data_IF_408889818948
#
_entry.id   IF_408889818948
#
_cell.length_a   1.000
_cell.length_b   1.000
_cell.length_c   1.000
_cell.angle_alpha   90.00
_cell.angle_beta   90.00
_cell.angle_gamma   90.00
#
_symmetry.space_group_name_H-M   'P 1'
#
loop_
_entity.id
_entity.type
_entity.pdbx_description
1 polymer ?
#
# COMPACT_ATOMS: atom_id res chain seq x y z
N UNK A 1 -13.70 -17.35 3.45
CA UNK A 1 -12.57 -16.20 3.17
C UNK A 1 -12.69 -15.31 3.45
N UNK A 2 -12.63 -14.40 4.16
CA UNK A 2 -12.65 -12.86 4.66
C UNK A 2 -11.92 -12.10 3.65
N UNK A 3 -12.86 -11.56 3.04
CA UNK A 3 -11.87 -10.23 2.21
C UNK A 3 -12.22 -8.69 2.76
N UNK A 4 -11.25 -8.40 3.01
CA UNK A 4 -10.73 -7.07 3.51
C UNK A 4 -11.34 -6.16 2.86
N UNK A 5 -12.08 -5.21 3.21
CA UNK A 5 -12.27 -3.78 2.67
C UNK A 5 -11.32 -3.21 2.59
N UNK A 6 -11.06 -2.29 1.29
CA UNK A 6 -10.24 -1.02 1.14
C UNK A 6 -10.37 0.57 1.39
N UNK A 7 -9.30 0.65 2.67
CA UNK A 7 -9.89 2.22 2.18
C UNK A 7 -8.49 2.92 1.81
N UNK A 8 -8.59 4.15 1.12
CA UNK A 8 -7.59 4.79 0.30
C UNK A 8 -8.48 6.32 0.66
N UNK A 9 -7.23 7.52 1.81
CA UNK A 9 -7.25 8.89 2.01
C UNK A 9 -7.15 9.45 1.03
N UNK A 10 -7.80 10.58 0.81
CA UNK A 10 -8.32 11.46 -0.36
C UNK A 10 -6.78 11.69 -1.15
N UNK A 11 -6.19 12.03 -0.43
CA UNK A 11 -4.09 12.79 -0.02
C UNK A 11 -3.52 11.33 -0.96
N UNK A 12 -3.72 10.05 -0.86
CA UNK A 12 -3.11 9.02 -1.39
C UNK A 12 -3.86 8.35 -2.58
N UNK A 13 -4.94 8.69 -2.83
CA UNK A 13 -5.30 8.43 -3.75
C UNK A 13 -5.31 9.78 -5.24
N UNK A 14 -4.86 11.27 -5.09
CA UNK A 14 -4.32 11.71 -5.75
C UNK A 14 -2.41 11.16 -6.04
N UNK A 15 -2.49 10.48 -4.99
CA UNK A 15 -0.81 10.19 -5.51
C UNK A 15 -0.73 8.52 -5.74
N UNK A 16 -1.70 8.07 -5.82
CA UNK A 16 -2.11 6.85 -6.77
C UNK A 16 -2.65 7.54 -8.66
N UNK A 17 -3.05 8.67 -8.37
CA UNK A 17 -3.72 9.36 -9.67
C UNK A 17 -2.31 9.90 -10.71
N UNK A 18 -1.77 10.38 -9.61
CA UNK A 18 -0.45 11.12 -10.26
C UNK A 18 0.59 10.11 -11.07
N UNK A 19 0.51 8.84 -11.13
CA UNK A 19 1.30 7.47 -11.61
C UNK A 19 0.91 7.37 -13.06
N UNK A 20 1.46 6.79 -13.86
CA UNK A 20 1.27 6.79 -15.33
C UNK A 20 0.14 5.59 -15.21
N UNK A 21 -1.52 5.85 -15.70
CA UNK A 21 -2.54 5.09 -15.63
C UNK A 21 -2.30 3.89 -15.55
N UNK A 22 -1.17 3.26 -16.36
CA UNK A 22 -0.63 1.60 -17.14
C UNK A 22 -0.28 1.22 -15.55
N UNK A 23 0.47 2.00 -15.06
CA UNK A 23 1.12 1.34 -13.74
C UNK A 23 0.05 1.73 -12.51
N UNK A 24 -0.68 2.54 -12.35
CA UNK A 24 -1.90 2.78 -11.12
C UNK A 24 -3.02 1.51 -11.20
N UNK A 25 -3.16 1.09 -12.82
CA UNK A 25 -4.12 -0.24 -12.87
C UNK A 25 -2.90 -1.49 -12.57
N UNK A 26 -1.82 -1.78 -12.93
CA UNK A 26 -0.97 -2.76 -11.75
C UNK A 26 -0.95 -2.86 -10.94
N UNK A 27 -1.24 -1.90 -10.40
CA UNK A 27 -1.01 -1.06 -8.26
C UNK A 27 -1.92 -2.09 -8.03
N UNK A 28 -3.13 -1.30 -8.70
CA UNK A 28 -4.65 -1.53 -8.32
C UNK A 28 -5.25 -3.15 -8.06
N UNK A 29 -4.20 -3.83 -9.43
CA UNK A 29 -4.83 -5.29 -9.49
C UNK A 29 -3.90 -6.06 -8.26
N UNK A 30 -2.71 -5.74 -7.66
CA UNK A 30 -1.84 -5.97 -7.07
C UNK A 30 -2.56 -5.81 -5.81
N UNK A 31 -3.18 -5.06 -5.37
CA UNK A 31 -3.92 -4.62 -4.17
C UNK A 31 -5.08 -5.42 -4.31
N UNK A 32 -6.03 -5.57 -4.91
CA UNK A 32 -6.85 -6.65 -4.71
C UNK A 32 -6.52 -7.90 -4.34
N UNK A 33 -5.38 -8.12 -4.86
CA UNK A 33 -5.44 -9.74 -4.47
C UNK A 33 -4.32 -9.97 -3.37
N UNK A 34 -4.15 -8.57 -2.39
CA UNK A 34 -3.62 -8.20 -0.94
C UNK A 34 -4.71 -8.23 0.07
N UNK A 35 -5.82 -7.90 -0.40
CA UNK A 35 -7.65 -7.85 0.18
C UNK A 35 -7.48 -9.21 0.68
N UNK A 36 -7.34 -10.37 -0.29
CA UNK A 36 -7.58 -12.11 0.49
C UNK A 36 -6.67 -12.53 1.45
N UNK A 37 -5.28 -11.85 1.38
CA UNK A 37 -4.46 -12.03 2.63
C UNK A 37 -3.48 -11.25 2.82
N UNK A 38 -4.00 -10.26 3.64
CA UNK A 38 -3.15 -8.42 3.84
C UNK A 38 -1.66 -9.14 4.36
N UNK A 39 -1.73 -10.33 5.75
CA UNK A 39 -0.63 -10.21 6.49
C UNK A 39 0.41 -11.45 5.58
N UNK A 40 0.96 -10.38 4.70
CA UNK A 40 2.42 -11.29 4.37
C UNK A 40 3.94 -10.79 4.91
N UNK A 41 4.22 -11.77 5.77
CA UNK A 41 5.39 -11.37 6.73
C UNK A 41 6.61 -10.70 6.10
N UNK A 42 6.91 -11.51 5.01
CA UNK A 42 7.91 -11.22 3.87
C UNK A 42 7.67 -9.68 3.48
N UNK A 43 6.85 -8.96 3.45
CA UNK A 43 6.67 -7.56 3.56
C UNK A 43 6.52 -6.56 4.90
N UNK A 44 5.97 -7.25 5.65
CA UNK A 44 6.15 -6.38 6.98
C UNK A 44 7.38 -5.50 6.76
N UNK A 45 7.25 -4.21 7.29
CA UNK A 45 7.79 -3.16 8.04
C UNK A 45 8.19 -3.30 8.99
N UNK A 46 9.89 -3.17 8.83
CA UNK A 46 9.73 -3.15 10.51
C UNK A 46 9.87 -1.32 11.20
N UNK A 47 9.63 -1.95 12.73
CA UNK A 47 9.62 -0.24 13.38
C UNK A 47 7.79 0.15 13.47
N UNK A 48 6.99 -0.65 12.36
CA UNK A 48 5.63 0.11 11.97
C UNK A 48 4.76 -1.34 12.10
N UNK A 49 4.05 -1.32 13.39
CA UNK A 49 2.72 -2.59 13.40
C UNK A 49 1.84 -2.21 12.01
N UNK A 50 1.72 -3.92 11.68
CA UNK A 50 0.53 -4.29 10.83
C UNK A 50 0.75 -3.63 9.91
N UNK A 51 2.35 -2.96 9.41
CA UNK A 51 2.40 -2.09 8.11
C UNK A 51 3.21 -3.08 7.45
N UNK A 52 2.91 -3.31 5.70
CA UNK A 52 3.30 -3.96 4.95
C UNK A 52 3.66 -3.23 3.57
N UNK A 53 4.70 -3.56 2.69
CA UNK A 53 5.66 -2.85 1.37
C UNK A 53 4.35 -3.60 0.36
N UNK A 54 4.55 -2.87 -0.63
CA UNK A 54 4.09 -3.04 -1.98
C UNK A 54 5.21 -2.84 -3.17
N UNK A 55 5.46 -3.44 -3.77
CA UNK A 55 6.34 -3.10 -4.66
C UNK A 55 6.01 -3.68 -5.95
N UNK A 56 5.62 -2.81 -7.29
CA UNK A 56 6.17 -3.14 -8.45
C UNK A 56 7.30 -2.72 -8.98
N UNK A 57 8.40 -3.58 -9.15
CA UNK A 57 9.70 -3.57 -9.36
C UNK A 57 9.91 -3.23 -10.54
N UNK A 58 9.29 -3.79 -11.69
CA UNK A 58 9.03 -3.36 -12.92
C UNK A 58 9.28 -1.64 -13.40
N UNK A 59 8.01 -1.27 -12.52
CA UNK A 59 7.56 0.21 -12.63
C UNK A 59 8.17 0.90 -11.82
N UNK A 60 9.58 0.61 -10.52
CA UNK A 60 10.05 0.95 -9.74
C UNK A 60 8.54 2.07 -8.56
N UNK A 61 7.64 1.32 -8.65
CA UNK A 61 6.63 2.06 -7.42
C UNK A 61 6.79 1.40 -6.01
N UNK A 62 6.74 1.93 -5.34
CA UNK A 62 6.56 1.27 -4.22
C UNK A 62 4.87 1.87 -3.17
N UNK A 63 4.18 0.64 -2.30
CA UNK A 63 3.50 1.32 -1.93
C UNK A 63 3.73 0.91 -0.36
N UNK A 64 2.72 1.63 0.36
CA UNK A 64 2.33 0.90 2.49
C UNK A 64 1.01 0.94 2.28
N UNK A 65 0.70 -0.23 2.60
CA UNK A 65 -0.70 -0.66 3.19
C UNK A 65 -0.31 -0.54 5.06
N UNK A 66 -1.36 -0.47 5.44
CA UNK A 66 -1.67 -1.26 6.85
C UNK A 66 -3.03 -2.24 7.14
N UNK A 67 -2.99 -3.03 8.09
CA UNK A 67 -4.20 -4.31 8.25
C UNK A 67 -4.57 -3.80 9.66
N UNK A 68 -5.87 -3.20 9.37
CA UNK A 68 -7.02 -3.31 11.00
C UNK A 68 -7.84 -4.57 10.87
N UNK A 69 -7.03 -5.57 11.84
CA UNK A 69 -7.77 -6.62 11.98
C UNK A 69 -9.69 -6.78 12.60
N UNK A 70 -9.67 -5.33 13.55
CA UNK A 70 -10.92 -5.55 14.43
C UNK A 70 -12.01 -4.79 13.11
N UNK A 71 -11.26 -4.01 12.00
CA UNK A 71 -12.93 -3.59 11.24
C UNK A 71 -12.62 -4.25 9.74
N UNK A 72 -11.61 -5.07 9.92
CA UNK A 72 -11.38 -5.90 8.57
C UNK A 72 -11.38 -5.26 7.16
N UNK A 73 -10.25 -4.20 7.62
CA UNK A 73 -9.99 -3.22 6.48
C UNK A 73 -8.69 -2.90 6.49
N UNK A 74 -8.54 -3.00 4.90
CA UNK A 74 -6.89 -2.56 4.67
C UNK A 74 -6.78 -0.97 4.21
N UNK A 75 -5.63 -0.03 5.04
CA UNK A 75 -6.03 1.25 4.90
C UNK A 75 -4.55 1.36 3.66
N UNK A 76 -4.63 2.24 2.86
CA UNK A 76 -3.43 2.62 1.74
C UNK A 76 -2.86 3.51 2.30
N UNK A 77 -1.72 3.64 2.84
CA UNK A 77 -1.09 4.99 3.77
C UNK A 77 -0.64 6.13 2.94
N UNK A 78 0.63 5.21 1.54
CA UNK A 78 1.23 5.63 0.60
C UNK A 78 1.37 5.08 -0.54
N UNK A 79 2.01 5.85 -1.76
CA UNK A 79 2.03 4.97 -2.88
C UNK A 79 2.81 6.07 -3.89
N UNK A 80 3.99 5.44 -4.14
CA UNK A 80 5.08 6.55 -5.37
C UNK A 80 6.06 5.74 -5.53
N UNK A 81 6.65 7.03 -6.53
CA UNK A 81 7.83 6.21 -7.20
C UNK A 81 9.15 5.68 -6.47
N UNK A 82 9.66 4.49 -6.48
CA UNK A 82 11.35 4.11 -5.62
C UNK A 82 12.09 5.84 -5.93
N UNK A 83 12.39 6.18 -5.04
CA UNK A 83 12.77 7.59 -4.60
C UNK A 83 13.47 7.42 -2.88
N UNK A 84 14.67 7.28 -3.19
CA UNK A 84 15.62 7.25 -1.52
C UNK A 84 14.33 7.05 -0.51
N UNK A 85 13.54 5.62 -0.01
CA UNK A 85 13.03 5.65 1.11
C UNK A 85 11.82 6.35 1.23
N UNK A 86 11.33 8.00 0.54
CA UNK A 86 10.49 8.49 0.89
C UNK A 86 8.95 7.88 0.95
N UNK A 87 8.60 7.02 0.59
CA UNK A 87 7.01 6.41 0.74
C UNK A 87 6.93 5.86 2.00
N UNK A 88 8.39 5.24 2.51
CA UNK A 88 8.39 4.54 4.19
C UNK A 88 8.35 5.95 4.82
N UNK A 89 9.26 7.18 5.07
CA UNK A 89 9.14 8.12 5.54
C UNK A 89 7.82 8.91 5.82
N UNK A 90 7.37 9.20 4.26
CA UNK A 90 5.92 9.45 4.25
C UNK A 90 4.81 8.48 4.78
N UNK A 91 5.04 6.96 4.90
CA UNK A 91 4.67 6.32 5.76
C UNK A 91 4.42 6.58 7.40
N UNK A 92 5.44 6.48 7.33
CA UNK A 92 5.90 7.31 9.05
C UNK A 92 5.20 8.23 9.63
N UNK A 93 5.24 9.22 8.70
CA UNK A 93 4.67 10.54 9.33
C UNK A 93 3.14 10.72 9.26
N UNK A 94 2.37 9.51 8.56
CA UNK A 94 1.08 9.40 8.28
C UNK A 94 0.20 8.58 9.55
N UNK A 95 1.14 8.06 10.51
CA UNK A 95 0.61 6.88 11.34
C UNK A 95 1.33 6.84 13.22
#
# INVERSE_FOLDING_TARGET
>A
MTIYSLDIPEVVRDELYALDYSVAERFVKKLRKILHNPHVPKNKLRGLPNCYKIKLRDDGIRGVYQVHDQEITVLLIAVGKRDKSAVYETAKDRL
#
